data_IF_874453176185
#
_entry.id   IF_874453176185
#
_cell.length_a   1.000
_cell.length_b   1.000
_cell.length_c   1.000
_cell.angle_alpha   90.00
_cell.angle_beta   90.00
_cell.angle_gamma   90.00
#
_symmetry.space_group_name_H-M   'P 1'
#
loop_
_entity.id
_entity.type
_entity.pdbx_description
1 polymer ?
#
# COMPACT_ATOMS: atom_id res chain seq x y z
N UNK A 1 -1.03 -10.51 8.93
CA UNK A 1 -0.07 -10.61 8.28
C UNK A 1 -0.26 -11.28 6.88
N UNK A 2 0.12 -10.23 5.88
CA UNK A 2 -0.66 -11.28 4.80
C UNK A 2 0.92 -11.32 3.43
N UNK A 3 1.17 -12.16 3.25
CA UNK A 3 2.54 -12.48 2.31
C UNK A 3 2.32 -13.51 1.45
N UNK A 4 2.22 -12.47 0.08
CA UNK A 4 1.85 -13.19 -1.34
C UNK A 4 3.16 -14.07 -1.83
N UNK A 5 3.00 -14.85 -1.86
CA UNK A 5 4.52 -16.00 -2.49
C UNK A 5 6.00 -15.75 -1.48
N UNK A 6 6.43 -16.11 -1.58
CA UNK A 6 8.21 -16.39 -1.33
C UNK A 6 8.69 -14.79 -1.53
N UNK A 7 8.95 -13.93 -0.95
CA UNK A 7 9.49 -12.60 -0.50
C UNK A 7 10.86 -12.67 -1.29
N UNK A 8 11.24 -11.70 -1.57
CA UNK A 8 12.10 -11.28 -3.00
C UNK A 8 13.61 -11.47 -1.70
N UNK A 9 13.59 -10.32 -0.93
CA UNK A 9 13.99 -10.17 0.68
C UNK A 9 13.80 -10.63 1.93
N UNK A 10 13.72 -11.95 2.04
CA UNK A 10 13.05 -12.31 3.23
C UNK A 10 13.64 -11.87 4.44
N UNK A 11 15.41 -11.91 4.69
CA UNK A 11 15.81 -11.73 5.35
C UNK A 11 15.30 -10.02 6.22
N UNK A 12 15.60 -9.40 5.15
CA UNK A 12 15.39 -7.47 5.00
C UNK A 12 13.67 -7.72 5.81
N UNK A 13 12.94 -8.31 5.49
CA UNK A 13 11.57 -8.33 6.07
C UNK A 13 11.58 -8.64 7.00
N UNK A 14 12.50 -9.82 7.99
CA UNK A 14 12.52 -10.36 8.80
C UNK A 14 13.44 -9.18 9.86
N UNK A 15 14.25 -8.54 9.26
CA UNK A 15 15.19 -7.71 10.28
C UNK A 15 14.31 -5.90 10.03
N UNK A 16 13.32 -6.08 9.48
CA UNK A 16 12.00 -4.67 9.24
C UNK A 16 11.56 -4.67 10.74
N UNK A 17 10.96 -6.15 10.34
CA UNK A 17 9.59 -6.67 11.52
C UNK A 17 10.35 -6.53 13.07
N UNK A 18 11.67 -7.25 13.04
CA UNK A 18 12.19 -7.05 14.06
C UNK A 18 12.88 -5.88 14.73
N UNK A 19 12.89 -4.42 13.81
CA UNK A 19 13.39 -3.67 14.54
C UNK A 19 11.79 -2.04 14.44
N UNK A 20 10.88 -2.53 13.88
CA UNK A 20 9.58 -1.25 13.71
C UNK A 20 8.52 -2.21 13.97
N UNK A 21 8.04 -3.18 13.99
CA UNK A 21 6.67 -3.84 14.44
C UNK A 21 6.55 -3.70 16.27
N UNK A 22 5.30 -2.67 15.75
CA UNK A 22 5.15 -2.68 17.21
C UNK A 22 3.31 -3.72 17.55
N UNK A 23 3.28 -4.54 18.59
CA UNK A 23 2.65 -5.67 18.03
C UNK A 23 1.17 -4.78 18.83
N UNK A 24 1.27 -3.74 19.76
CA UNK A 24 0.14 -2.95 20.07
C UNK A 24 -0.17 -1.54 19.28
N UNK A 25 0.90 -1.47 19.00
CA UNK A 25 0.36 -0.14 17.88
C UNK A 25 0.48 -0.08 16.40
N UNK A 26 0.89 -1.11 15.55
CA UNK A 26 0.83 -0.66 14.31
C UNK A 26 -0.03 -1.33 13.94
N UNK A 27 -0.82 0.01 13.09
CA UNK A 27 -2.04 -0.25 12.45
C UNK A 27 -1.84 -0.72 11.18
N UNK A 28 -0.74 0.00 10.23
CA UNK A 28 -0.39 -0.88 9.27
C UNK A 28 1.51 -0.53 8.77
N UNK A 29 1.82 -1.83 8.31
CA UNK A 29 2.85 -1.88 7.97
C UNK A 29 3.43 -2.32 6.46
N UNK A 30 3.71 -1.75 5.68
CA UNK A 30 4.41 -2.05 4.18
C UNK A 30 5.36 -3.16 4.10
N UNK A 31 5.54 -4.72 3.82
CA UNK A 31 7.03 -4.64 3.68
C UNK A 31 7.23 -4.99 2.11
N UNK A 32 6.35 -4.21 1.22
CA UNK A 32 6.59 -4.27 -0.16
C UNK A 32 8.14 -3.50 -0.61
N UNK A 33 8.78 -4.31 -1.55
CA UNK A 33 10.09 -3.90 -2.05
C UNK A 33 10.40 -2.63 -2.63
N UNK A 34 9.68 -1.48 -1.65
CA UNK A 34 10.09 -0.01 -2.16
C UNK A 34 9.94 0.41 -1.43
N UNK A 35 10.63 1.82 -1.34
CA UNK A 35 10.64 3.10 -0.58
C UNK A 35 9.26 3.49 -0.72
N UNK A 36 8.46 3.59 -0.43
CA UNK A 36 7.03 3.94 -0.58
C UNK A 36 6.72 5.83 -1.30
N UNK A 37 6.95 5.35 -2.57
CA UNK A 37 6.84 6.80 -3.28
C UNK A 37 5.20 7.44 -3.19
N UNK A 38 5.25 8.41 -3.09
CA UNK A 38 4.23 9.41 -3.31
C UNK A 38 3.46 9.69 -4.59
N UNK A 39 2.11 9.23 -4.80
CA UNK A 39 1.97 9.70 -6.08
C UNK A 39 0.48 10.93 -5.88
N UNK A 40 0.50 11.66 -6.96
CA UNK A 40 -0.85 12.51 -7.14
C UNK A 40 -2.25 11.66 -6.54
N UNK A 41 -3.13 11.82 -6.03
CA UNK A 41 -3.92 11.76 -5.62
C UNK A 41 -4.81 10.90 -7.38
N UNK A 42 -5.09 12.11 -7.45
CA UNK A 42 -5.74 12.41 -9.08
C UNK A 42 -5.26 11.86 -10.40
N UNK A 43 -4.11 11.25 -9.83
CA UNK A 43 -3.18 10.70 -10.96
C UNK A 43 -1.98 9.93 -11.05
N UNK A 44 -2.25 8.86 -9.77
CA UNK A 44 -1.62 8.26 -9.46
C UNK A 44 -0.61 7.51 -10.55
N UNK A 45 1.02 7.24 -10.10
CA UNK A 45 1.89 6.38 -11.38
C UNK A 45 2.71 5.97 -10.50
N UNK A 46 3.48 5.28 -10.89
CA UNK A 46 4.64 4.37 -10.24
C UNK A 46 5.81 4.52 -11.09
N UNK A 47 7.35 4.56 -10.67
CA UNK A 47 7.95 4.59 -11.83
C UNK A 47 8.73 3.53 -12.30
N UNK A 48 7.55 2.23 -12.43
CA UNK A 48 7.77 1.42 -13.37
C UNK A 48 6.99 1.73 -14.71
N UNK A 49 5.98 2.72 -14.76
CA UNK A 49 5.32 2.84 -15.81
C UNK A 49 3.66 2.25 -15.53
N UNK A 50 3.00 2.27 -14.36
CA UNK A 50 2.14 1.99 -13.76
C UNK A 50 1.04 3.31 -13.69
N UNK A 51 0.12 3.05 -14.02
CA UNK A 51 -0.88 4.58 -13.63
C UNK A 51 -2.07 4.02 -13.11
N UNK A 52 -2.85 4.61 -12.51
CA UNK A 52 -4.13 3.91 -11.61
C UNK A 52 -5.37 4.79 -12.75
N UNK A 53 -5.35 3.38 -14.05
CA UNK A 53 -6.43 3.58 -14.62
C UNK A 53 -8.14 3.20 -14.02
N UNK A 54 -7.76 2.70 -13.63
CA UNK A 54 -8.98 2.28 -12.35
C UNK A 54 -10.28 2.85 -11.85
N UNK A 55 -9.17 4.30 -11.46
CA UNK A 55 -9.65 5.70 -10.02
C UNK A 55 -9.29 4.67 -8.85
N UNK A 56 -9.11 3.80 -8.30
CA UNK A 56 -9.57 3.20 -7.22
C UNK A 56 -8.70 3.95 -5.88
N UNK A 57 -7.71 4.73 -6.55
CA UNK A 57 -7.15 5.56 -5.13
C UNK A 57 -7.93 6.94 -4.76
N UNK A 58 -8.46 7.55 -6.14
CA UNK A 58 -9.42 8.53 -5.74
C UNK A 58 -10.54 7.85 -5.18
N UNK A 59 -11.37 6.75 -5.03
CA UNK A 59 -12.54 6.28 -4.63
C UNK A 59 -12.26 5.90 -3.76
N UNK A 60 -10.91 5.07 -2.88
CA UNK A 60 -10.60 4.50 -1.49
C UNK A 60 -10.56 5.56 -0.94
N UNK A 61 -9.74 6.96 -1.10
CA UNK A 61 -9.98 7.99 -0.28
C UNK A 61 -10.88 8.76 -0.23
N UNK A 62 -12.35 8.33 -0.85
CA UNK A 62 -13.69 9.11 -0.45
C UNK A 62 -14.06 8.18 0.04
N UNK A 63 -13.98 7.15 0.38
CA UNK A 63 -14.80 5.65 1.09
C UNK A 63 -14.25 5.69 2.33
N UNK A 64 -12.74 5.19 2.26
CA UNK A 64 -11.86 4.81 3.50
C UNK A 64 -11.22 6.26 4.45
N UNK A 65 -11.28 7.45 3.60
CA UNK A 65 -10.39 8.61 4.57
C UNK A 65 -11.85 9.62 4.63
N UNK A 66 -12.95 9.76 3.71
CA UNK A 66 -13.48 10.84 3.37
C UNK A 66 -13.02 12.02 2.81
N UNK A 67 -12.05 11.71 1.95
CA UNK A 67 -11.16 13.08 1.71
C UNK A 67 -11.45 12.80 0.31
N UNK A 68 -12.27 13.76 -0.56
CA UNK A 68 -11.93 13.95 -1.81
C UNK A 68 -11.14 15.11 -2.51
N UNK A 69 -9.81 13.85 -3.43
CA UNK A 69 -8.86 14.26 -4.29
C UNK A 69 -8.82 15.24 -5.06
N UNK A 70 -7.51 16.01 -4.61
CA UNK A 70 -7.25 17.04 -5.18
C UNK A 70 -5.73 17.22 -6.06
N UNK A 71 -5.33 18.47 -6.25
CA UNK A 71 -3.68 18.28 -7.38
C UNK A 71 -2.98 18.06 -5.85
N UNK A 72 -2.92 18.83 -4.47
CA UNK A 72 -2.67 18.66 -3.45
C UNK A 72 -2.35 17.41 -2.58
N UNK A 73 -3.62 16.38 -2.65
CA UNK A 73 -3.53 15.06 -2.15
C UNK A 73 -2.62 14.57 -2.39
N UNK A 74 -1.54 14.03 -1.79
CA UNK A 74 -0.59 12.88 -1.76
C UNK A 74 -1.12 11.83 -1.05
N UNK A 75 -0.78 10.72 -2.10
CA UNK A 75 -0.76 8.94 -1.23
C UNK A 75 0.22 7.93 -1.72
N UNK A 76 0.49 7.19 -0.51
CA UNK A 76 1.67 6.17 -0.95
C UNK A 76 1.33 4.87 -1.40
N UNK A 77 2.10 4.41 -1.97
CA UNK A 77 1.29 2.95 -3.02
C UNK A 77 2.46 2.12 -2.04
N UNK A 78 1.55 1.13 -2.07
CA UNK A 78 1.80 0.07 -1.93
C UNK A 78 2.62 -0.95 -2.75
N UNK A 79 3.59 -1.74 -2.61
CA UNK A 79 3.77 -2.74 -3.73
C UNK A 79 4.04 -4.28 -3.50
N UNK A 80 3.28 -5.35 -4.02
CA UNK A 80 3.05 -6.62 -3.92
C UNK A 80 1.78 -6.87 -2.77
N UNK A 81 0.94 -7.80 -2.24
CA UNK A 81 0.46 -8.22 -1.19
C UNK A 81 1.02 -8.22 0.20
N UNK A 82 2.60 -7.83 0.44
CA UNK A 82 3.59 -7.87 1.37
C UNK A 82 3.06 -6.89 2.34
N UNK A 83 2.12 -7.17 3.32
CA UNK A 83 1.89 -6.39 4.49
C UNK A 83 1.28 -6.76 6.23
N UNK A 84 1.88 -5.97 7.37
CA UNK A 84 1.23 -6.34 8.63
C UNK A 84 0.08 -5.42 8.27
N UNK A 85 -1.04 -5.49 8.96
CA UNK A 85 -2.58 -4.49 9.18
C UNK A 85 -3.30 -5.50 10.46
N UNK A 86 -3.40 -4.44 10.98
CA UNK A 86 -4.49 -4.97 12.51
C UNK A 86 -5.88 -4.67 11.90
N UNK A 87 -6.16 -6.18 12.87
CA UNK A 87 -7.70 -6.03 12.82
C UNK A 87 -8.64 -4.69 13.14
N UNK A 88 -7.87 -3.92 13.60
CA UNK A 88 -9.00 -2.41 13.98
C UNK A 88 -8.65 -1.47 12.60
N UNK A 89 -7.94 -1.79 12.00
CA UNK A 89 -8.03 -1.56 10.48
C UNK A 89 -8.55 -2.30 9.67
N UNK A 90 -8.99 -3.31 9.80
CA UNK A 90 -9.94 -4.35 8.96
C UNK A 90 -11.23 -4.00 8.86
N UNK A 91 -11.28 -3.69 10.19
CA UNK A 91 -12.70 -3.70 11.07
C UNK A 91 -13.65 -2.33 10.53
N UNK A 92 -12.48 -1.40 10.62
CA UNK A 92 -12.85 0.23 10.90
C UNK A 92 -13.59 0.09 9.47
N UNK A 93 -13.42 -0.53 8.40
CA UNK A 93 -13.88 -0.32 6.63
C UNK A 93 -15.22 -0.15 6.87
N UNK A 94 -16.22 -0.19 6.14
CA UNK A 94 -17.72 -1.29 5.55
C UNK A 94 -17.36 -2.18 4.93
N UNK A 95 -18.38 -2.61 5.37
CA UNK A 95 -18.13 -4.58 4.63
C UNK A 95 -18.61 -4.16 3.21
N UNK A 96 -19.11 -3.36 2.42
CA UNK A 96 -19.40 -2.48 1.01
C UNK A 96 -18.09 -2.24 0.60
N UNK A 97 -17.26 -1.49 1.15
CA UNK A 97 -15.90 -1.63 0.54
C UNK A 97 -15.43 -2.95 0.01
N UNK A 98 -15.28 -3.79 0.99
CA UNK A 98 -14.48 -5.04 0.61
C UNK A 98 -15.49 -5.89 -0.93
N UNK A 99 -16.86 -6.04 -0.51
CA UNK A 99 -17.52 -6.46 -1.54
C UNK A 99 -17.70 -5.80 -3.22
N UNK A 100 -17.17 -4.45 -2.77
CA UNK A 100 -17.17 -3.67 -4.50
C UNK A 100 -15.77 -4.00 -4.73
N UNK A 101 -14.48 -3.89 -4.08
CA UNK A 101 -13.58 -4.86 -4.21
C UNK A 101 -13.41 -5.89 -4.94
N UNK A 102 -13.95 -7.33 -4.10
CA UNK A 102 -14.10 -8.54 -4.41
C UNK A 102 -14.92 -8.01 -6.10
N UNK A 103 -15.86 -7.72 -6.40
CA UNK A 103 -16.71 -7.19 -7.77
C UNK A 103 -15.75 -7.16 -8.52
N UNK A 104 -14.90 -6.17 -8.71
CA UNK A 104 -14.17 -5.47 -9.29
C UNK A 104 -13.36 -6.11 -9.85
N UNK A 105 -12.62 -7.50 -8.95
CA UNK A 105 -11.75 -8.35 -8.91
C UNK A 105 -12.15 -9.58 -9.80
N UNK A 106 -12.98 -9.73 -9.27
CA UNK A 106 -13.64 -11.18 -9.90
C UNK A 106 -15.03 -11.92 -9.96
N UNK A 107 -16.15 -10.71 -10.00
CA UNK A 107 -17.21 -10.39 -9.58
C UNK A 107 -17.63 -9.98 -11.62
N UNK A 108 -19.12 -10.07 -11.02
CA UNK A 108 -19.75 -9.77 -12.76
C UNK A 108 -19.54 -8.12 -13.17
N UNK A 109 -18.84 -7.52 -12.30
CA UNK A 109 -18.68 -5.84 -12.89
C UNK A 109 -16.61 -6.21 -12.34
N UNK A 110 -16.54 -7.23 -12.90
CA UNK A 110 -14.85 -7.68 -12.81
C UNK A 110 -14.67 -5.89 -14.29
N UNK A 111 -13.09 -5.37 -13.38
CA UNK A 111 -12.91 -4.84 -14.58
C UNK A 111 -11.70 -4.89 -15.68
N UNK A 112 -11.88 -4.91 -16.45
CA UNK A 112 -11.39 -4.95 -18.08
C UNK A 112 -10.72 -4.25 -18.50
N UNK A 113 -9.33 -3.51 -18.43
CA UNK A 113 -8.38 -2.84 -19.00
C UNK A 113 -8.36 -3.27 -20.69
N UNK A 114 -8.48 -4.17 -21.13
CA UNK A 114 -8.05 -4.59 -22.82
C UNK A 114 -6.32 -4.96 -22.54
N UNK A 115 -6.24 -5.08 -21.66
CA UNK A 115 -4.87 -5.62 -21.55
C UNK A 115 -4.51 -7.04 -22.27
N UNK A 116 -3.63 -7.65 -23.30
CA UNK A 116 -3.68 -9.03 -23.61
C UNK A 116 -3.24 -9.97 -22.51
N UNK A 117 -3.20 -9.59 -21.24
CA UNK A 117 -2.57 -10.36 -20.17
C UNK A 117 -4.00 -10.57 -19.41
N UNK A 118 -4.96 -9.96 -19.12
CA UNK A 118 -5.86 -9.76 -18.50
C UNK A 118 -6.56 -11.18 -18.16
N UNK A 119 -6.26 -11.77 -17.44
CA UNK A 119 -6.93 -13.28 -16.65
C UNK A 119 -7.61 -13.37 -15.08
N UNK A 120 -7.77 -14.62 -14.78
CA UNK A 120 -8.93 -14.35 -13.69
C UNK A 120 -7.28 -14.98 -12.59
N UNK A 121 -6.41 -15.49 -13.12
CA UNK A 121 -5.18 -15.38 -12.59
C UNK A 121 -3.77 -14.29 -12.14
N UNK A 122 -4.10 -13.25 -13.10
CA UNK A 122 -3.66 -12.01 -13.63
C UNK A 122 -4.67 -11.26 -13.44
N UNK A 123 -5.15 -10.29 -12.86
CA UNK A 123 -6.32 -9.63 -13.40
C UNK A 123 -5.79 -8.10 -13.40
N UNK A 124 -6.25 -7.33 -14.23
CA UNK A 124 -5.55 -6.12 -14.48
C UNK A 124 -6.28 -5.09 -13.01
N UNK A 125 -7.35 -5.05 -12.37
CA UNK A 125 -7.42 -4.43 -11.23
C UNK A 125 -6.48 -4.99 -10.26
N UNK A 126 -6.24 -6.09 -10.19
CA UNK A 126 -5.05 -6.54 -9.06
C UNK A 126 -3.88 -5.80 -8.71
N UNK A 127 -3.27 -5.05 -9.84
CA UNK A 127 -2.54 -4.31 -9.94
C UNK A 127 -2.73 -3.44 -8.86
N UNK A 128 -3.78 -2.52 -9.18
CA UNK A 128 -4.26 -1.52 -8.71
C UNK A 128 -4.31 -1.37 -7.23
N UNK A 129 -5.20 -2.37 -6.74
CA UNK A 129 -5.76 -3.26 -5.47
C UNK A 129 -4.17 -3.45 -4.82
N UNK A 130 -3.06 -3.72 -5.66
CA UNK A 130 -1.44 -3.74 -4.98
C UNK A 130 -0.86 -2.89 -4.53
N UNK A 131 -1.50 -1.68 -5.28
CA UNK A 131 -0.85 -0.29 -4.81
C UNK A 131 -1.64 0.72 -4.19
N UNK A 132 -2.75 0.11 -3.52
CA UNK A 132 -3.86 0.39 -2.97
C UNK A 132 -3.23 0.03 -1.58
N UNK A 133 -3.30 -0.78 -1.13
CA UNK A 133 -3.20 -1.23 0.47
C UNK A 133 -3.33 -0.35 1.49
N UNK A 134 -2.06 0.70 1.39
CA UNK A 134 -2.26 1.93 2.55
C UNK A 134 -3.12 2.47 2.39
N UNK A 135 -3.58 2.75 1.08
CA UNK A 135 -4.94 3.63 0.81
C UNK A 135 -6.15 3.31 1.90
N UNK A 136 -6.25 1.60 1.26
CA UNK A 136 -7.80 0.65 1.63
C UNK A 136 -7.46 0.82 3.43
N UNK A 137 -6.58 0.43 4.02
CA UNK A 137 -6.35 0.49 5.22
C UNK A 137 -6.30 1.96 6.60
N UNK A 138 -6.67 2.94 5.40
CA UNK A 138 -6.46 4.54 6.19
C UNK A 138 -5.12 4.86 6.79
N UNK A 139 -3.98 4.73 5.80
CA UNK A 139 -2.72 4.56 5.92
C UNK A 139 -2.16 5.27 4.42
N UNK A 140 -2.59 6.20 4.09
CA UNK A 140 -2.66 6.78 2.53
C UNK A 140 -1.30 7.85 3.06
N UNK A 141 -1.27 8.42 3.44
CA UNK A 141 -0.11 9.43 4.31
C UNK A 141 1.40 9.00 4.63
N UNK A 142 2.32 8.11 3.86
CA UNK A 142 2.94 7.72 4.83
C UNK A 142 4.24 8.37 4.49
N UNK A 143 4.05 9.76 4.43
CA UNK A 143 5.24 10.55 4.16
C UNK A 143 6.34 10.43 5.02
N UNK A 144 5.76 10.33 6.47
CA UNK A 144 7.26 9.76 7.58
C UNK A 144 8.07 8.40 7.19
N UNK A 145 7.15 7.26 6.65
CA UNK A 145 7.55 6.04 6.19
C UNK A 145 8.40 6.27 4.94
N UNK A 146 8.43 7.02 4.22
CA UNK A 146 9.48 7.43 2.69
C UNK A 146 10.13 8.01 3.33
N UNK A 147 10.01 9.04 3.97
CA UNK A 147 11.67 9.79 4.44
C UNK A 147 12.72 9.53 5.72
N UNK A 148 11.87 8.62 5.97
CA UNK A 148 12.83 8.40 7.54
C UNK A 148 12.85 6.78 7.49
N UNK A 149 12.01 5.88 7.25
CA UNK A 149 12.51 4.28 7.58
C UNK A 149 13.19 4.09 6.22
N UNK A 150 14.40 3.08 6.57
CA UNK A 150 15.54 2.38 5.97
C UNK A 150 14.67 1.87 4.47
N UNK A 151 14.99 1.95 3.50
CA UNK A 151 14.65 1.14 2.49
C UNK A 151 15.40 -0.23 2.59
N UNK A 152 14.44 -1.73 1.65
CA UNK A 152 14.49 -2.39 2.07
C UNK A 152 15.49 -3.14 0.22
N UNK A 153 15.83 -1.92 -0.26
CA UNK A 153 16.57 -2.81 -1.36
C UNK A 153 18.31 -1.92 -1.33
N UNK A 154 18.27 -1.01 -0.56
CA UNK A 154 19.96 -0.23 -0.05
C UNK A 154 20.21 -1.45 1.00
N UNK A 155 21.31 -1.96 1.42
CA UNK A 155 22.19 -2.38 2.52
C UNK A 155 22.73 -1.53 2.95
N UNK A 156 22.28 -0.81 4.19
CA UNK A 156 23.06 0.46 5.06
C UNK A 156 23.74 1.75 3.70
N UNK A 157 22.76 2.89 4.52
CA UNK A 157 22.82 3.94 4.24
C UNK A 157 22.52 4.52 2.56
N UNK A 158 21.15 5.25 2.62
CA UNK A 158 20.64 5.98 1.66
C UNK A 158 19.80 7.01 1.77
N UNK A 159 19.81 8.02 2.61
CA UNK A 159 18.71 9.37 2.89
C UNK A 159 18.12 8.74 3.63
N UNK A 160 18.09 10.18 4.92
CA UNK A 160 16.88 10.35 6.45
C UNK A 160 18.13 10.35 7.36
N UNK A 161 17.82 11.75 7.80
CA UNK A 161 19.22 11.95 8.75
C UNK A 161 19.18 11.31 9.84
N UNK A 162 20.34 11.41 10.44
CA UNK A 162 20.56 11.27 11.68
C UNK A 162 20.37 10.61 13.27
N UNK A 163 18.80 10.21 13.18
CA UNK A 163 18.44 9.69 13.75
C UNK A 163 18.05 8.62 13.59
N UNK A 164 18.02 7.42 14.56
CA UNK A 164 17.56 5.73 14.41
C UNK A 164 15.84 6.12 14.20
N UNK A 165 15.43 5.39 12.78
CA UNK A 165 14.13 5.24 12.96
C UNK A 165 13.83 4.45 14.02
N UNK A 166 11.95 4.95 13.44
CA UNK A 166 11.13 4.33 15.06
C UNK A 166 10.29 3.72 14.41
N UNK A 167 9.45 2.55 15.17
CA UNK A 167 8.26 1.89 14.48
C UNK A 167 7.30 2.99 13.48
N UNK A 168 6.89 4.48 14.24
CA UNK A 168 5.74 5.02 13.70
C UNK A 168 6.80 5.67 12.32
N UNK A 169 8.26 5.54 11.79
CA UNK A 169 9.20 6.00 10.81
C UNK A 169 8.63 4.81 9.91
N UNK A 170 7.86 3.57 9.86
CA UNK A 170 7.87 2.63 9.41
C UNK A 170 6.65 1.85 8.94
N UNK A 171 5.77 2.64 10.06
CA UNK A 171 4.34 2.27 9.67
C UNK A 171 3.43 3.37 10.08
N UNK A 172 2.06 2.85 9.62
CA UNK A 172 1.38 3.63 10.62
C UNK A 172 0.31 3.23 11.77
N UNK A 173 0.34 3.94 12.72
CA UNK A 173 0.23 3.63 14.09
C UNK A 173 -1.20 3.58 14.12
N UNK A 174 -2.33 2.87 15.41
CA UNK A 174 -3.43 2.63 15.54
C UNK A 174 -4.20 3.69 16.47
#
# INVERSE_FOLDING_TARGET
>A
MFVQAKPHTPERIVGRLGAYFDPERTGMMDLGYRELRQCSCTDCRDEYGWTDETNLIPELMSEAHNVRCNERTRVSLSYKGQFVVSAKRIRSLRRKIYEGLESKLVGEDRILLGQEEDSPDSPVFGYALERSWGVLFQCADLTAVRDECPGLTVPGIAMGDLRRARPEDCGCLD
#
